data_IF_855925788202
#
_entry.id   IF_855925788202
#
_cell.length_a   1.000
_cell.length_b   1.000
_cell.length_c   1.000
_cell.angle_alpha   90.00
_cell.angle_beta   90.00
_cell.angle_gamma   90.00
#
_symmetry.space_group_name_H-M   'P 1'
#
loop_
_entity.id
_entity.type
_entity.pdbx_description
1 polymer ?
#
# COMPACT_ATOMS: atom_id res chain seq x y z
N UNK A 1 -12.97 18.82 13.08
CA UNK A 1 -12.17 18.13 12.74
C UNK A 1 -12.41 16.27 13.18
N UNK A 2 -13.47 16.00 13.86
CA UNK A 2 -13.42 14.49 13.84
C UNK A 2 -13.78 13.91 11.80
N UNK A 3 -14.31 14.55 11.27
CA UNK A 3 -14.71 14.49 9.73
C UNK A 3 -13.53 14.38 9.27
N UNK A 4 -12.26 15.00 9.50
CA UNK A 4 -11.44 15.15 8.28
C UNK A 4 -10.34 13.91 8.99
N UNK A 5 -10.29 13.77 11.00
CA UNK A 5 -9.73 12.37 11.01
C UNK A 5 -10.07 11.34 10.46
N UNK A 6 -11.32 11.26 9.83
CA UNK A 6 -12.17 10.04 9.59
C UNK A 6 -11.73 9.70 7.66
N UNK A 7 -11.74 11.22 7.31
CA UNK A 7 -11.42 10.66 5.76
C UNK A 7 -9.64 10.51 5.54
N UNK A 8 -9.13 10.74 6.60
CA UNK A 8 -7.26 10.62 6.57
C UNK A 8 -7.45 9.28 6.86
N UNK A 9 -8.04 8.17 7.79
CA UNK A 9 -8.05 6.90 8.27
C UNK A 9 -8.12 6.38 6.58
N UNK A 10 -9.07 6.54 5.57
CA UNK A 10 -9.58 6.29 4.21
C UNK A 10 -8.56 6.65 3.56
N UNK A 11 -7.71 7.57 3.43
CA UNK A 11 -6.88 7.91 2.51
C UNK A 11 -5.68 6.62 2.35
N UNK A 12 -5.63 6.68 3.69
CA UNK A 12 -4.56 5.72 4.34
C UNK A 12 -4.57 4.36 3.59
N UNK A 13 -6.06 3.59 3.59
CA UNK A 13 -6.08 2.66 2.52
C UNK A 13 -5.86 2.90 0.81
N UNK A 14 -6.53 3.98 0.55
CA UNK A 14 -5.85 4.70 -1.13
C UNK A 14 -4.63 4.12 -0.92
N UNK A 15 -3.70 4.51 0.10
CA UNK A 15 -1.90 4.22 0.14
C UNK A 15 -2.11 2.44 -0.06
N UNK A 16 -3.00 1.84 0.77
CA UNK A 16 -2.26 0.64 0.93
C UNK A 16 -3.12 -0.32 -0.19
N UNK A 17 -3.71 0.30 -1.40
CA UNK A 17 -4.06 0.01 -2.51
C UNK A 17 -3.25 0.02 -3.40
N UNK A 18 -2.67 1.10 -3.76
CA UNK A 18 -1.06 1.24 -4.70
C UNK A 18 -0.22 0.09 -3.81
N UNK A 19 0.33 0.22 -2.41
CA UNK A 19 1.10 -0.83 -1.96
C UNK A 19 0.01 -2.41 -2.42
N UNK A 20 -1.33 -2.64 -2.60
CA UNK A 20 -1.96 -3.72 -2.47
C UNK A 20 -1.66 -4.49 -4.18
N UNK A 21 -1.99 -2.95 -5.31
CA UNK A 21 -1.66 -3.44 -6.56
C UNK A 21 -0.19 -3.90 -6.87
N UNK A 22 0.46 -3.35 -6.38
CA UNK A 22 2.26 -3.86 -6.56
C UNK A 22 1.77 -5.03 -5.48
N UNK A 23 1.21 -4.97 -4.06
CA UNK A 23 1.37 -6.44 -3.76
C UNK A 23 0.75 -7.64 -3.06
N UNK A 24 0.33 -7.44 -4.91
CA UNK A 24 -0.39 -8.75 -5.18
C UNK A 24 0.22 -9.48 -6.18
N UNK A 25 2.04 -9.04 -5.77
CA UNK A 25 2.56 -10.18 -6.71
C UNK A 25 3.62 -10.75 -5.33
N UNK A 26 2.65 -10.51 -3.99
CA UNK A 26 3.76 -10.47 -2.94
C UNK A 26 3.07 -11.06 -1.82
N UNK A 27 3.45 -12.73 -1.62
CA UNK A 27 2.39 -13.05 -0.31
C UNK A 27 3.61 -14.28 -0.35
N UNK A 28 3.85 -14.71 1.06
CA UNK A 28 4.92 -15.86 1.48
C UNK A 28 4.07 -17.07 2.17
N UNK A 29 4.50 -18.61 2.21
CA UNK A 29 3.19 -19.02 3.07
C UNK A 29 3.86 -19.14 4.36
N UNK A 30 2.45 -19.26 5.36
CA UNK A 30 2.84 -19.32 6.33
C UNK A 30 2.91 -21.01 6.81
N UNK A 31 4.25 -20.98 7.36
CA UNK A 31 4.79 -22.69 8.01
C UNK A 31 4.19 -22.52 9.52
N UNK A 32 2.89 -22.81 9.21
CA UNK A 32 2.18 -23.44 10.30
C UNK A 32 3.15 -24.56 11.08
N UNK A 33 4.27 -23.75 11.64
CA UNK A 33 5.23 -25.63 12.37
C UNK A 33 4.25 -25.52 13.32
N UNK A 34 3.39 -26.46 14.08
CA UNK A 34 2.70 -26.99 15.10
C UNK A 34 3.32 -26.70 16.52
N UNK A 35 4.18 -25.63 16.57
CA UNK A 35 4.46 -25.15 17.85
C UNK A 35 3.48 -24.65 18.85
N UNK A 36 3.08 -25.92 19.71
CA UNK A 36 2.21 -26.03 21.02
C UNK A 36 2.90 -24.33 21.39
N UNK A 37 2.18 -23.65 21.39
CA UNK A 37 1.97 -22.16 22.21
C UNK A 37 0.98 -22.49 23.60
N UNK A 38 2.02 -22.58 24.32
CA UNK A 38 1.40 -22.50 25.80
C UNK A 38 0.41 -21.34 25.88
N UNK A 39 -0.90 -21.99 26.69
CA UNK A 39 -1.59 -21.03 26.86
C UNK A 39 -1.15 -19.75 27.31
N UNK A 40 -1.68 -18.47 27.27
CA UNK A 40 -1.35 -17.55 27.99
C UNK A 40 -1.82 -17.75 29.78
N UNK A 41 -0.87 -17.43 30.51
CA UNK A 41 -1.94 -17.65 31.97
C UNK A 41 -2.29 -16.36 32.06
N UNK A 42 -3.74 -16.25 32.45
CA UNK A 42 -4.75 -15.34 33.09
C UNK A 42 -3.96 -14.83 33.96
N UNK A 43 -3.25 -13.42 33.82
CA UNK A 43 -2.80 -12.57 34.70
C UNK A 43 -3.99 -11.92 35.62
N UNK A 44 -4.00 -12.34 36.98
CA UNK A 44 -4.99 -11.86 37.65
C UNK A 44 -5.48 -10.15 37.70
N UNK A 45 -6.57 -10.05 37.86
CA UNK A 45 -7.07 -8.64 37.59
C UNK A 45 -6.84 -7.75 39.17
N UNK A 46 -5.91 -7.33 38.77
CA UNK A 46 -5.56 -5.88 40.20
C UNK A 46 -5.87 -4.84 39.77
N UNK A 47 -7.20 -4.03 40.19
CA UNK A 47 -7.02 -2.49 40.61
C UNK A 47 -6.58 -2.29 41.36
N UNK A 48 -5.42 -1.29 41.31
CA UNK A 48 -5.61 0.25 42.05
C UNK A 48 -4.22 0.52 41.62
N UNK A 49 -4.69 2.13 41.61
CA UNK A 49 -3.86 3.49 41.40
C UNK A 49 -3.09 3.81 40.02
N UNK A 50 -3.87 4.65 40.06
CA UNK A 50 -3.10 5.97 39.19
C UNK A 50 -1.80 6.35 39.02
N UNK A 51 -1.05 6.33 38.52
CA UNK A 51 0.18 7.48 39.11
C UNK A 51 -0.11 8.53 38.31
N UNK A 52 0.27 10.00 38.65
CA UNK A 52 0.46 11.22 38.77
C UNK A 52 1.07 11.60 36.90
N UNK A 53 0.58 12.18 36.43
CA UNK A 53 0.90 12.95 35.21
C UNK A 53 2.02 13.11 35.18
N UNK A 54 3.47 12.33 34.33
CA UNK A 54 4.69 12.79 34.35
C UNK A 54 4.86 13.15 32.80
N UNK A 55 5.09 14.23 32.60
CA UNK A 55 5.39 14.93 31.30
C UNK A 55 5.45 13.88 30.26
N UNK A 56 4.15 14.83 29.59
CA UNK A 56 4.09 14.53 27.74
C UNK A 56 5.58 14.85 27.22
N UNK A 57 6.43 14.44 27.07
CA UNK A 57 7.58 14.46 25.90
C UNK A 57 6.85 14.50 24.59
N UNK A 58 6.11 14.89 23.97
CA UNK A 58 6.32 14.99 22.82
C UNK A 58 7.26 14.05 21.97
N UNK A 59 6.96 12.96 21.92
CA UNK A 59 7.91 11.65 21.03
C UNK A 59 8.02 11.73 19.84
N UNK A 60 8.31 13.07 19.74
CA UNK A 60 9.32 12.94 18.06
C UNK A 60 10.06 11.12 17.85
N UNK A 61 9.24 10.88 16.42
CA UNK A 61 9.75 9.67 15.71
C UNK A 61 11.30 8.86 16.50
N UNK A 62 10.83 7.65 17.63
CA UNK A 62 11.91 7.30 18.04
C UNK A 62 12.93 6.58 17.03
N UNK A 63 12.60 6.47 15.95
CA UNK A 63 13.50 5.94 14.41
C UNK A 63 13.94 6.65 13.62
N UNK A 64 14.94 7.26 13.08
CA UNK A 64 15.99 8.05 12.43
C UNK A 64 15.35 7.82 11.28
N UNK A 65 16.01 8.12 10.42
CA UNK A 65 15.83 7.98 9.18
C UNK A 65 16.34 6.76 8.06
N UNK A 66 16.62 6.27 8.79
CA UNK A 66 17.68 4.72 8.58
C UNK A 66 16.68 3.66 8.71
N UNK A 67 15.81 3.75 9.42
CA UNK A 67 14.12 2.45 9.33
C UNK A 67 13.10 2.86 8.35
N UNK A 68 12.71 3.92 8.03
CA UNK A 68 12.69 4.33 6.73
C UNK A 68 12.75 3.82 5.70
N UNK A 69 14.46 3.96 5.51
CA UNK A 69 14.95 3.66 3.96
C UNK A 69 15.04 2.49 4.34
N UNK A 70 14.84 1.59 5.72
CA UNK A 70 15.05 -0.03 5.21
C UNK A 70 13.41 -0.34 4.85
N UNK A 71 12.46 0.33 5.18
CA UNK A 71 11.15 0.01 4.48
C UNK A 71 11.39 0.38 3.20
N UNK A 72 12.11 1.87 2.86
CA UNK A 72 11.73 2.30 1.17
C UNK A 72 13.06 1.23 0.78
N UNK A 73 13.69 0.53 1.23
CA UNK A 73 14.76 -0.60 0.74
C UNK A 73 13.76 -1.89 -0.13
N UNK A 74 13.27 -2.39 1.11
CA UNK A 74 12.11 -3.47 1.00
C UNK A 74 11.10 -3.01 -0.52
N UNK A 75 10.87 -2.47 -0.12
CA UNK A 75 9.62 -1.96 -1.22
C UNK A 75 10.18 -1.50 -2.15
N UNK A 76 11.21 -0.88 -2.78
CA UNK A 76 11.85 -0.37 -3.52
C UNK A 76 12.65 -2.08 -4.42
N UNK A 77 12.99 -2.86 -3.79
CA UNK A 77 13.46 -4.41 -4.09
C UNK A 77 12.44 -5.15 -5.03
N UNK A 78 10.86 -4.57 -4.37
CA UNK A 78 10.00 -5.30 -4.73
C UNK A 78 9.55 -4.34 -5.89
N UNK A 79 9.26 -3.36 -6.28
CA UNK A 79 8.68 -2.86 -7.34
C UNK A 79 9.86 -3.07 -8.63
N UNK A 80 11.55 -3.00 -8.33
CA UNK A 80 12.44 -3.80 -9.22
C UNK A 80 11.75 -4.49 -10.64
N UNK A 81 12.39 -3.68 -11.75
CA UNK A 81 11.85 -4.39 -12.84
C UNK A 81 12.17 -5.45 -13.06
N UNK A 82 13.26 -5.88 -12.52
CA UNK A 82 13.55 -7.07 -12.62
C UNK A 82 13.19 -8.23 -12.41
N UNK A 83 12.08 -8.64 -11.11
CA UNK A 83 11.13 -9.52 -10.39
C UNK A 83 9.64 -9.37 -11.43
N UNK A 84 9.91 -10.13 -12.45
CA UNK A 84 8.52 -10.08 -13.32
C UNK A 84 7.55 -11.18 -12.18
N UNK A 85 6.32 -10.85 -12.55
CA UNK A 85 5.39 -11.96 -12.24
C UNK A 85 5.37 -13.12 -12.34
N UNK A 86 4.90 -13.94 -11.39
CA UNK A 86 5.09 -15.59 -11.80
C UNK A 86 4.16 -15.86 -12.87
N UNK A 87 4.43 -16.82 -13.75
CA UNK A 87 3.83 -17.16 -14.95
C UNK A 87 3.26 -18.80 -14.33
N UNK A 88 3.32 -19.16 -13.43
CA UNK A 88 3.05 -20.49 -12.81
C UNK A 88 2.62 -20.71 -11.16
N UNK A 89 2.41 -21.40 -11.01
CA UNK A 89 1.95 -21.82 -9.38
C UNK A 89 3.73 -22.15 -8.43
N UNK A 90 4.22 -22.79 -9.35
CA UNK A 90 5.41 -23.14 -8.96
C UNK A 90 6.90 -21.97 -8.49
N UNK A 91 6.67 -21.09 -9.65
CA UNK A 91 6.89 -19.66 -9.07
C UNK A 91 6.18 -18.79 -8.31
N UNK A 92 5.17 -19.09 -8.29
CA UNK A 92 4.28 -17.89 -6.86
C UNK A 92 4.40 -18.95 -6.16
N UNK A 93 4.59 -20.06 -5.90
CA UNK A 93 5.16 -20.40 -4.30
C UNK A 93 6.26 -20.23 -3.84
N UNK A 94 7.17 -20.03 -5.01
CA UNK A 94 8.77 -19.95 -4.54
C UNK A 94 8.83 -18.63 -4.29
N UNK A 95 8.29 -17.65 -4.87
CA UNK A 95 7.83 -15.78 -4.63
C UNK A 95 7.42 -16.14 -2.88
N UNK A 96 6.54 -17.35 -2.98
CA UNK A 96 6.26 -16.99 -1.62
C UNK A 96 7.28 -17.10 -0.38
N UNK A 97 7.53 -18.32 -0.46
CA UNK A 97 8.77 -18.59 0.28
C UNK A 97 10.06 -17.83 0.67
N UNK A 98 9.83 -16.96 -0.45
CA UNK A 98 11.29 -15.92 -0.51
C UNK A 98 10.93 -14.39 0.29
N UNK A 99 9.47 -14.46 0.39
CA UNK A 99 9.48 -13.15 0.99
C UNK A 99 8.52 -13.06 2.08
N UNK A 100 8.30 -14.23 2.76
CA UNK A 100 7.73 -14.43 4.21
C UNK A 100 8.07 -13.88 5.33
N UNK A 101 9.53 -12.92 5.04
CA UNK A 101 10.19 -12.19 6.39
C UNK A 101 9.65 -10.53 5.96
N UNK A 102 8.70 -10.06 5.11
CA UNK A 102 8.70 -8.76 4.55
C UNK A 102 7.81 -8.30 5.78
N UNK A 103 6.50 -9.03 5.83
CA UNK A 103 5.46 -8.58 7.06
C UNK A 103 5.43 -8.29 8.05
N UNK A 104 6.75 -9.64 8.62
CA UNK A 104 7.31 -9.37 10.51
C UNK A 104 8.13 -8.30 10.54
N UNK A 105 9.05 -7.66 9.54
CA UNK A 105 9.97 -6.70 9.53
C UNK A 105 8.97 -4.89 9.48
N UNK A 106 7.85 -5.54 8.47
CA UNK A 106 6.93 -3.73 8.09
C UNK A 106 6.01 -3.73 9.60
N UNK A 107 5.61 -5.01 10.38
CA UNK A 107 5.03 -5.11 11.96
C UNK A 107 6.20 -4.07 12.64
N UNK A 108 7.04 -4.68 13.02
CA UNK A 108 8.63 -4.29 13.92
C UNK A 108 8.86 -2.91 13.99
N UNK A 109 9.08 -2.60 12.44
CA UNK A 109 9.27 -1.07 11.86
C UNK A 109 7.61 -0.20 12.61
N UNK A 110 6.96 -0.74 12.50
CA UNK A 110 5.72 0.11 12.59
C UNK A 110 5.51 0.08 13.87
N UNK A 111 5.60 -0.74 15.05
CA UNK A 111 5.45 -1.06 16.16
C UNK A 111 6.93 0.19 17.07
N UNK A 112 7.73 0.04 16.39
CA UNK A 112 8.70 0.87 16.82
C UNK A 112 9.03 2.25 16.42
N UNK A 113 8.44 2.40 15.11
CA UNK A 113 9.22 3.34 14.42
C UNK A 113 7.78 4.50 14.49
N UNK A 114 6.32 4.25 13.85
CA UNK A 114 5.37 5.25 14.17
C UNK A 114 4.34 4.94 15.26
N UNK A 115 3.87 6.48 15.13
CA UNK A 115 2.91 6.36 16.43
C UNK A 115 1.88 7.22 15.30
N UNK A 116 0.72 7.43 16.39
CA UNK A 116 -0.34 8.23 16.09
C UNK A 116 -1.40 7.78 14.62
N UNK A 117 -1.73 8.61 13.99
CA UNK A 117 -2.27 8.30 12.49
C UNK A 117 -1.40 7.21 11.82
N UNK A 118 -0.08 7.79 11.42
CA UNK A 118 0.85 6.61 10.65
C UNK A 118 0.71 5.39 11.25
N UNK A 119 0.90 5.37 12.20
CA UNK A 119 0.97 3.73 12.81
C UNK A 119 -0.67 3.08 12.67
N UNK A 120 -1.62 3.71 13.06
CA UNK A 120 -3.10 3.25 12.54
C UNK A 120 -3.16 3.03 10.69
N UNK A 121 -2.16 3.68 9.96
CA UNK A 121 -2.36 3.38 8.33
C UNK A 121 -1.66 2.36 8.25
N UNK A 122 -0.63 1.96 8.79
CA UNK A 122 0.26 0.86 8.27
C UNK A 122 0.17 -0.19 8.90
N UNK A 123 -0.61 -0.26 9.87
CA UNK A 123 -1.61 -1.31 10.81
C UNK A 123 -2.26 -2.13 9.66
N UNK A 124 -3.13 -1.29 8.68
CA UNK A 124 -4.36 -1.46 8.29
C UNK A 124 -3.18 -2.39 6.88
N UNK A 125 -2.53 -1.37 6.38
CA UNK A 125 -1.76 -1.86 5.24
C UNK A 125 -1.24 -3.81 5.16
N UNK A 126 -0.93 -3.11 6.77
CA UNK A 126 0.19 -4.83 7.16
C UNK A 126 -2.02 -5.67 6.90
N UNK A 127 -2.12 -5.40 7.52
CA UNK A 127 -3.57 -6.27 7.54
C UNK A 127 -4.35 -7.04 6.25
N UNK A 128 -4.42 -5.56 5.19
CA UNK A 128 -4.74 -6.35 3.86
C UNK A 128 -3.50 -7.49 3.32
N UNK A 129 -2.20 -6.32 3.20
CA UNK A 129 -1.18 -7.52 3.10
C UNK A 129 -1.10 -9.29 3.57
N UNK A 130 -1.69 -9.30 5.06
CA UNK A 130 -1.34 -10.31 5.28
C UNK A 130 -2.81 -11.03 5.07
N UNK A 131 -3.86 -10.76 4.90
CA UNK A 131 -5.14 -11.41 4.01
C UNK A 131 -4.96 -11.75 2.89
N UNK A 132 -4.42 -10.87 2.27
CA UNK A 132 -3.82 -11.66 0.52
C UNK A 132 -3.12 -12.45 0.67
N UNK A 133 -2.14 -12.24 1.48
CA UNK A 133 -0.99 -13.69 1.88
C UNK A 133 -1.47 -15.07 2.38
N UNK A 134 -3.13 -14.93 3.14
CA UNK A 134 -3.69 -16.11 3.31
C UNK A 134 -4.91 -16.67 2.17
N UNK A 135 -4.51 -15.76 1.15
CA UNK A 135 -5.20 -16.19 -0.23
C UNK A 135 -4.42 -16.56 -0.99
N UNK A 136 -3.43 -16.41 -0.86
CA UNK A 136 -2.21 -16.21 -2.40
C UNK A 136 -1.44 -17.37 -2.24
N UNK A 137 -0.97 -17.58 -0.82
CA UNK A 137 0.08 -18.40 -0.56
C UNK A 137 -0.35 -19.79 0.36
N UNK A 138 -1.61 -19.83 -0.34
CA UNK A 138 -1.53 -21.39 0.22
C UNK A 138 -0.39 -22.77 -0.49
N UNK A 139 -0.42 -23.71 0.47
CA UNK A 139 0.15 -25.03 0.39
C UNK A 139 -0.37 -25.41 -1.03
N UNK A 140 -1.94 -25.67 -0.54
CA UNK A 140 -2.56 -26.66 -1.76
C UNK A 140 -3.03 -24.97 -2.77
N UNK A 141 -2.90 -25.35 -4.07
CA UNK A 141 -3.51 -24.04 -4.96
C UNK A 141 -5.09 -24.32 -4.76
N UNK A 142 -5.73 -22.70 -4.89
CA UNK A 142 -6.98 -22.49 -4.86
C UNK A 142 -7.40 -21.73 -6.45
N UNK A 143 -8.39 -21.60 -6.44
CA UNK A 143 -8.83 -21.21 -7.74
C UNK A 143 -7.96 -19.58 -8.25
N UNK A 144 -8.12 -18.81 -7.07
CA UNK A 144 -7.45 -17.42 -6.71
C UNK A 144 -5.87 -17.61 -7.37
N UNK A 145 -4.94 -18.76 -6.88
CA UNK A 145 -3.98 -19.01 -7.42
C UNK A 145 -3.54 -19.42 -8.45
N UNK A 146 -4.64 -19.90 -9.35
CA UNK A 146 -4.93 -20.55 -10.89
C UNK A 146 -5.20 -19.55 -12.18
N UNK A 147 -5.57 -18.66 -11.52
CA UNK A 147 -6.31 -17.25 -11.91
C UNK A 147 -5.26 -16.12 -11.77
N UNK A 148 -4.66 -15.95 -10.69
CA UNK A 148 -3.25 -15.00 -11.00
C UNK A 148 -1.92 -15.58 -11.59
N UNK A 149 -1.84 -16.78 -11.69
CA UNK A 149 -0.70 -17.27 -12.13
C UNK A 149 -0.77 -17.20 -14.02
N UNK A 150 -2.03 -17.71 -14.52
CA UNK A 150 -2.80 -17.46 -15.55
C UNK A 150 -2.91 -16.03 -16.57
N UNK A 151 -2.68 -15.15 -15.35
CA UNK A 151 -2.39 -13.57 -16.06
C UNK A 151 -1.05 -13.59 -16.09
N UNK A 152 -0.29 -13.80 -15.26
CA UNK A 152 1.09 -13.75 -15.30
C UNK A 152 1.82 -13.16 -16.17
N UNK A 153 1.72 -13.66 -17.49
CA UNK A 153 2.11 -13.21 -19.10
C UNK A 153 1.91 -12.02 -19.24
N UNK A 154 0.16 -11.74 -18.89
CA UNK A 154 -0.50 -10.44 -19.16
C UNK A 154 0.23 -9.40 -18.60
N UNK A 155 0.43 -9.79 -17.42
CA UNK A 155 1.05 -8.69 -16.09
C UNK A 155 2.25 -8.38 -16.78
N UNK A 156 3.41 -9.26 -16.98
CA UNK A 156 5.01 -8.80 -17.69
C UNK A 156 4.90 -8.56 -18.58
N UNK A 157 4.04 -8.25 -19.53
CA UNK A 157 3.83 -7.72 -20.82
C UNK A 157 3.55 -6.42 -20.99
N UNK A 158 2.40 -5.38 -20.20
CA UNK A 158 2.58 -4.18 -20.05
C UNK A 158 3.21 -3.75 -18.84
N UNK A 159 4.25 -4.61 -17.98
CA UNK A 159 4.62 -4.01 -16.81
C UNK A 159 5.27 -2.81 -17.18
N UNK A 160 6.45 -2.74 -17.83
CA UNK A 160 7.36 -1.64 -18.41
C UNK A 160 6.67 -0.41 -18.72
N UNK A 161 5.17 -1.01 -19.08
CA UNK A 161 4.49 0.72 -19.69
C UNK A 161 3.67 0.94 -18.03
N UNK A 162 3.58 0.63 -17.38
CA UNK A 162 2.73 0.61 -16.13
C UNK A 162 3.47 1.20 -15.01
N UNK A 163 5.03 0.76 -15.24
CA UNK A 163 5.72 1.94 -14.08
C UNK A 163 5.84 3.25 -14.60
N UNK A 164 5.53 3.60 -15.75
CA UNK A 164 5.62 5.41 -16.07
C UNK A 164 4.26 6.14 -15.36
N UNK A 165 2.82 4.83 -15.24
CA UNK A 165 2.21 5.26 -14.78
C UNK A 165 2.25 5.64 -13.41
N UNK A 166 2.95 4.57 -12.56
CA UNK A 166 3.30 4.64 -11.24
C UNK A 166 4.67 5.41 -10.94
N UNK A 167 5.57 6.03 -12.09
CA UNK A 167 6.60 7.27 -12.32
C UNK A 167 5.65 8.26 -11.63
N UNK A 168 4.79 8.22 -12.88
CA UNK A 168 4.05 9.65 -12.60
C UNK A 168 3.37 10.09 -11.52
N UNK A 169 2.62 8.70 -11.11
CA UNK A 169 1.53 9.41 -10.18
C UNK A 169 2.69 9.56 -8.96
N UNK A 170 3.89 9.58 -8.54
CA UNK A 170 4.90 9.45 -7.42
C UNK A 170 5.64 10.82 -7.87
N UNK A 171 5.64 11.62 -9.10
CA UNK A 171 6.03 13.04 -9.68
C UNK A 171 4.51 13.87 -8.85
N UNK A 172 3.38 13.35 -8.94
CA UNK A 172 2.41 13.90 -8.29
C UNK A 172 2.21 14.02 -6.72
N UNK A 173 2.46 13.02 -6.18
CA UNK A 173 2.42 12.84 -4.97
C UNK A 173 3.47 13.51 -4.19
N UNK A 174 4.69 13.91 -5.22
CA UNK A 174 5.72 14.75 -4.19
C UNK A 174 5.23 15.82 -4.58
N UNK A 175 4.80 16.00 -5.60
CA UNK A 175 4.46 17.57 -5.89
C UNK A 175 3.11 18.15 -4.66
N UNK A 176 2.14 17.54 -4.42
CA UNK A 176 0.95 17.52 -3.59
C UNK A 176 1.68 17.79 -1.95
N UNK A 177 2.70 17.17 -1.60
CA UNK A 177 3.16 17.32 -0.48
C UNK A 177 3.63 18.40 -0.31
N UNK A 178 4.53 18.97 -1.25
CA UNK A 178 4.60 20.42 -1.49
C UNK A 178 3.65 21.90 -1.58
N UNK A 179 2.45 20.88 -1.57
CA UNK A 179 1.24 22.13 -1.84
C UNK A 179 0.86 23.07 -0.80
N UNK A 180 0.76 24.33 -0.63
CA UNK A 180 0.28 24.93 0.23
C UNK A 180 -0.98 24.97 0.74
N UNK A 181 -2.01 23.90 -0.26
CA UNK A 181 -3.18 24.06 -0.23
C UNK A 181 -3.83 22.53 0.66
N UNK A 182 -3.74 22.53 1.99
CA UNK A 182 -4.18 21.51 2.70
C UNK A 182 -5.47 20.79 2.80
N UNK A 183 -5.97 21.66 2.25
CA UNK A 183 -8.09 21.01 1.94
C UNK A 183 -7.36 20.73 0.75
N UNK A 184 -6.93 20.69 -0.47
CA UNK A 184 -6.64 20.00 -2.10
C UNK A 184 -6.14 19.25 -1.64
N UNK A 185 -4.87 18.46 -0.51
CA UNK A 185 -3.97 17.68 -0.60
C UNK A 185 -5.08 16.39 -1.20
N UNK A 186 -6.03 16.31 -0.58
CA UNK A 186 -6.89 14.92 -0.78
C UNK A 186 -7.64 14.94 -1.56
N UNK A 187 -8.55 15.49 -2.24
CA UNK A 187 -8.46 15.66 -3.56
C UNK A 187 -7.61 15.58 -4.82
N UNK A 188 -6.62 15.49 -4.56
CA UNK A 188 -5.36 15.70 -5.59
C UNK A 188 -4.88 14.15 -5.15
N UNK A 189 -4.52 14.19 -4.48
CA UNK A 189 -4.32 12.99 -3.93
C UNK A 189 -5.37 11.63 -4.48
N UNK A 190 -6.56 11.61 -4.49
CA UNK A 190 -7.52 11.02 -5.08
C UNK A 190 -7.13 11.04 -6.46
N UNK A 191 -7.49 12.02 -7.17
CA UNK A 191 -7.26 12.23 -8.65
C UNK A 191 -5.90 12.24 -8.71
N UNK A 192 -5.04 11.39 -8.11
CA UNK A 192 -3.69 11.06 -8.49
C UNK A 192 -3.88 9.65 -8.99
N UNK A 193 -4.75 8.51 -7.93
CA UNK A 193 -4.66 7.36 -8.01
C UNK A 193 -5.72 6.93 -9.24
N UNK A 194 -7.09 8.03 -9.50
CA UNK A 194 -8.01 7.64 -10.21
C UNK A 194 -7.26 7.74 -11.90
N UNK A 195 -6.33 8.75 -11.89
CA UNK A 195 -5.39 8.73 -13.25
C UNK A 195 -4.71 7.61 -13.35
N UNK A 196 -3.81 7.63 -12.26
CA UNK A 196 -3.07 6.34 -12.36
C UNK A 196 -3.33 4.62 -12.74
N UNK A 197 -4.46 4.56 -12.13
CA UNK A 197 -5.16 3.49 -12.56
C UNK A 197 -6.22 2.94 -14.09
N UNK A 198 -6.28 4.52 -14.35
CA UNK A 198 -6.77 4.78 -15.68
C UNK A 198 -5.89 4.46 -16.51
N UNK A 199 -4.37 4.87 -16.24
CA UNK A 199 -3.29 4.47 -17.37
C UNK A 199 -2.86 3.60 -17.44
N UNK A 200 -2.94 2.24 -15.97
CA UNK A 200 -2.23 1.01 -16.05
C UNK A 200 -3.24 0.23 -16.56
N UNK A 201 -4.40 0.52 -17.00
CA UNK A 201 -5.66 -0.38 -17.52
C UNK A 201 -5.17 -0.56 -19.19
N UNK A 202 -5.23 1.13 -19.49
CA UNK A 202 -5.05 1.19 -21.10
C UNK A 202 -3.58 0.64 -21.14
N UNK A 203 -2.27 0.82 -20.10
CA UNK A 203 -1.33 -0.34 -21.15
C UNK A 203 -1.65 -1.77 -20.82
N UNK A 204 -2.67 -2.15 -20.10
CA UNK A 204 -3.21 -3.49 -20.17
C UNK A 204 -3.88 -3.88 -21.54
N UNK A 205 -4.75 -3.16 -22.03
CA UNK A 205 -5.23 -3.11 -23.12
C UNK A 205 -4.78 -2.95 -23.95
N UNK A 206 -3.49 -1.95 -24.65
CA UNK A 206 -2.88 -2.13 -25.18
C UNK A 206 -1.94 -3.45 -25.30
N UNK A 207 -2.04 -4.54 -24.42
CA UNK A 207 -1.30 -5.48 -24.41
C UNK A 207 -1.87 -7.02 -25.36
N UNK A 208 -1.14 -7.35 -26.44
CA UNK A 208 -1.25 -8.56 -27.26
C UNK A 208 -1.48 -9.48 -26.46
N UNK A 209 -1.05 -9.69 -24.94
CA UNK A 209 -0.90 -10.69 -24.21
C UNK A 209 -1.63 -11.11 -22.93
N UNK A 210 -2.64 -9.77 -23.24
CA UNK A 210 -3.82 -9.88 -22.02
C UNK A 210 -5.21 -9.92 -22.54
N UNK A 211 -5.99 -10.59 -22.14
CA UNK A 211 -7.62 -11.13 -22.52
C UNK A 211 -8.08 -9.99 -21.60
N UNK A 212 -9.44 -9.63 -21.84
CA UNK A 212 -10.30 -8.87 -21.29
C UNK A 212 -10.84 -9.77 -19.76
N UNK A 213 -10.68 -11.30 -19.93
CA UNK A 213 -10.81 -12.01 -18.56
C UNK A 213 -9.53 -11.72 -18.02
N UNK A 214 -8.40 -11.45 -17.97
CA UNK A 214 -7.43 -10.99 -17.41
C UNK A 214 -7.39 -9.74 -17.05
N UNK A 215 -7.31 -8.74 -17.47
CA UNK A 215 -7.88 -7.42 -17.42
C UNK A 215 -9.07 -7.24 -16.50
N UNK A 216 -10.10 -8.11 -16.57
CA UNK A 216 -11.00 -7.70 -15.59
C UNK A 216 -10.76 -8.32 -13.96
N UNK A 217 -10.12 -9.56 -14.32
CA UNK A 217 -9.18 -10.55 -13.15
C UNK A 217 -8.37 -9.38 -12.17
N UNK A 218 -7.56 -8.22 -12.80
CA UNK A 218 -6.63 -7.79 -12.19
C UNK A 218 -7.20 -6.23 -11.91
N UNK A 219 -8.32 -6.19 -12.33
CA UNK A 219 -9.00 -4.91 -12.04
C UNK A 219 -10.28 -5.19 -10.67
N UNK A 220 -10.84 -6.44 -10.55
CA UNK A 220 -11.60 -7.05 -9.36
C UNK A 220 -10.79 -6.94 -8.45
N UNK A 221 -9.46 -7.53 -8.83
CA UNK A 221 -8.33 -8.23 -7.36
C UNK A 221 -8.04 -6.09 -6.68
N UNK A 222 -7.92 -5.40 -8.17
CA UNK A 222 -7.63 -3.75 -7.16
C UNK A 222 -8.86 -3.46 -6.33
N UNK A 223 -10.09 -3.78 -7.27
CA UNK A 223 -10.77 -3.08 -6.57
C UNK A 223 -11.59 -3.73 -5.61
N UNK A 224 -10.87 -4.94 -4.80
CA UNK A 224 -11.50 -5.81 -3.64
C UNK A 224 -10.98 -5.05 -2.48
N UNK A 225 -9.59 -4.54 -2.95
CA UNK A 225 -8.73 -4.26 -2.11
C UNK A 225 -9.38 -2.54 -1.90
N UNK A 226 -9.94 -1.70 -3.42
CA UNK A 226 -9.67 -0.70 -2.95
C UNK A 226 -10.83 0.46 -2.92
N UNK A 227 -12.24 -0.40 -3.39
CA UNK A 227 -13.15 0.84 -3.53
C UNK A 227 -13.75 1.01 -1.89
N UNK A 228 -13.97 0.44 -1.01
CA UNK A 228 -14.59 0.83 -0.16
C UNK A 228 -13.81 2.04 0.36
N UNK A 229 -12.39 1.58 0.60
CA UNK A 229 -11.54 3.41 1.78
C UNK A 229 -11.52 4.19 0.43
N UNK A 230 -11.48 3.94 -1.09
CA UNK A 230 -11.14 5.22 -1.58
C UNK A 230 -12.68 5.73 -2.03
N UNK A 231 -13.91 5.17 -1.81
CA UNK A 231 -14.94 5.77 -1.97
C UNK A 231 -15.35 6.40 -0.69
N UNK A 232 -14.79 5.94 0.50
CA UNK A 232 -14.69 6.92 1.40
C UNK A 232 -14.51 7.98 1.82
N UNK A 233 -12.75 7.81 1.41
CA UNK A 233 -11.65 9.05 1.38
C UNK A 233 -11.67 9.81 0.70
N UNK A 234 -11.99 9.55 -0.31
CA UNK A 234 -12.20 10.72 -2.17
C UNK A 234 -13.53 11.25 -2.01
N UNK A 235 -14.63 10.49 -1.41
CA UNK A 235 -16.02 11.51 -1.81
C UNK A 235 -16.15 11.52 -3.09
N UNK A 236 -16.84 12.46 -4.03
CA UNK A 236 -16.84 12.57 -5.04
C UNK A 236 -15.91 12.75 -5.84
N UNK A 237 -14.74 12.32 -5.57
CA UNK A 237 -13.50 12.39 -6.28
C UNK A 237 -12.87 11.20 -6.79
N UNK A 238 -13.70 10.45 -7.57
CA UNK A 238 -13.69 9.19 -7.64
C UNK A 238 -14.05 8.42 -9.30
N UNK A 239 -13.50 7.84 -9.71
CA UNK A 239 -13.54 7.28 -11.42
C UNK A 239 -14.77 7.39 -11.73
N UNK A 240 -15.98 7.43 -11.07
CA UNK A 240 -17.61 7.87 -11.27
C UNK A 240 -17.57 9.16 -11.27
N UNK A 241 -17.36 9.97 -10.76
CA UNK A 241 -17.35 12.03 -11.31
C UNK A 241 -16.41 12.48 -12.45
N UNK A 242 -16.59 13.44 -12.54
CA UNK A 242 -16.15 14.27 -13.46
C UNK A 242 -15.32 15.05 -12.77
N UNK A 243 -15.19 15.35 -11.54
CA UNK A 243 -14.09 16.35 -10.66
C UNK A 243 -12.68 15.99 -10.73
N UNK A 244 -12.26 14.76 -11.41
CA UNK A 244 -10.43 14.75 -11.62
C UNK A 244 -10.60 15.12 -12.64
N UNK A 245 -11.28 15.99 -13.57
CA UNK A 245 -10.89 15.96 -15.02
C UNK A 245 -10.48 17.45 -15.23
N UNK A 246 -11.38 18.47 -13.98
CA UNK A 246 -11.02 19.98 -13.82
C UNK A 246 -9.92 20.10 -12.89
N UNK A 247 -9.21 19.03 -12.17
CA UNK A 247 -8.19 19.76 -11.37
C UNK A 247 -6.68 19.15 -11.55
N UNK A 248 -5.55 20.35 -12.02
CA UNK A 248 -4.66 20.21 -12.27
C UNK A 248 -3.93 19.62 -11.20
N UNK A 249 -3.78 18.15 -10.94
CA UNK A 249 -2.88 17.99 -9.91
C UNK A 249 -1.37 18.60 -9.61
N UNK A 250 -0.95 19.24 -9.01
CA UNK A 250 0.66 19.57 -8.51
C UNK A 250 1.83 18.46 -9.40
N UNK A 251 2.86 18.67 -9.32
CA UNK A 251 4.38 17.87 -9.82
C UNK A 251 5.44 18.40 -9.31
N UNK A 252 6.15 17.10 -9.30
CA UNK A 252 7.21 17.94 -8.40
C UNK A 252 7.85 18.75 -9.07
N UNK A 253 9.07 19.58 -8.31
CA UNK A 253 9.32 20.64 -8.77
C UNK A 253 11.02 19.86 -9.48
N UNK A 254 11.35 20.55 -10.70
CA UNK A 254 12.47 19.43 -11.62
C UNK A 254 13.54 19.64 -11.29
N UNK A 255 14.06 19.75 -9.67
CA UNK A 255 15.44 19.64 -9.58
C UNK A 255 15.19 18.60 -8.40
N UNK A 256 14.08 18.36 -8.27
CA UNK A 256 13.99 17.15 -6.60
C UNK A 256 13.80 15.38 -7.42
N UNK A 257 14.92 14.55 -6.98
CA UNK A 257 15.12 12.97 -7.70
C UNK A 257 13.87 12.15 -7.53
N UNK A 258 13.52 11.84 -8.10
CA UNK A 258 12.10 10.31 -7.76
C UNK A 258 12.75 9.27 -7.26
N UNK A 259 12.29 9.12 -5.96
CA UNK A 259 12.66 8.26 -4.94
C UNK A 259 12.28 6.78 -5.56
N UNK A 260 13.30 5.80 -5.00
CA UNK A 260 13.10 4.23 -5.75
C UNK A 260 11.61 3.63 -5.18
N UNK A 261 10.92 4.08 -4.34
CA UNK A 261 9.66 3.59 -3.76
C UNK A 261 9.07 4.84 -3.29
N UNK A 262 7.33 4.89 -2.93
CA UNK A 262 6.73 5.64 -2.72
C UNK A 262 6.31 5.83 -1.24
N UNK A 263 7.00 4.89 -0.25
CA UNK A 263 7.02 4.71 1.00
C UNK A 263 7.32 6.17 1.41
N UNK A 264 8.09 6.87 1.20
CA UNK A 264 9.03 8.17 1.90
C UNK A 264 7.83 9.52 1.56
N UNK A 265 7.78 9.62 0.54
CA UNK A 265 6.95 10.43 -0.06
C UNK A 265 5.42 10.63 0.34
N UNK A 266 4.76 9.04 0.37
CA UNK A 266 3.70 8.81 1.65
C UNK A 266 3.68 9.04 2.70
N UNK A 267 4.38 9.01 3.60
CA UNK A 267 4.82 8.91 4.76
C UNK A 267 4.80 10.20 4.97
N UNK A 268 5.68 11.13 4.11
CA UNK A 268 5.56 12.84 4.56
C UNK A 268 4.22 13.62 4.20
N UNK A 269 3.75 12.87 3.03
CA UNK A 269 2.36 13.66 2.95
C UNK A 269 1.56 13.45 4.09
N UNK A 270 1.31 12.28 4.50
CA UNK A 270 0.68 11.67 5.94
C UNK A 270 0.75 12.75 6.73
N UNK A 271 2.22 13.03 7.16
CA UNK A 271 2.82 13.72 8.42
C UNK A 271 1.93 15.29 7.95
N UNK A 272 2.22 16.12 7.21
CA UNK A 272 1.74 17.14 6.57
C UNK A 272 0.00 17.14 6.77
N UNK A 273 -0.42 15.76 6.44
CA UNK A 273 -1.92 16.03 7.05
C UNK A 273 -2.27 16.01 8.31
N UNK A 274 -1.54 15.50 9.05
CA UNK A 274 -1.64 15.25 10.79
C UNK A 274 -1.44 15.83 11.39
N UNK A 275 -0.56 17.13 10.94
CA UNK A 275 0.23 18.59 11.36
C UNK A 275 -0.86 19.66 11.76
N UNK A 276 -2.14 19.36 11.19
CA UNK A 276 -3.61 20.35 11.90
C UNK A 276 -4.53 19.63 12.59
#
# INVERSE_FOLDING_TARGET
MALQRCCLLHIILCICIVMNLIMTVYCGPDTANKTKQAKPKRQPNNLRQSPTSKNVNTGAAKCGKEAYREMDGMVAQYSSSNDRFPESIKELQARCLKRKEVLPKMEDLKNRCMDGLAKRVVAVVIYSMKRQRKIMCRKKPNKRMLEMAGAGKCINSFRPAAQNCVEEAMDHVIGIRNSTDNKMKIPFLCCTFVKMKACILETGHRSKQCSEEHLSLLVRQSEQVSNGPMNMACGDYNEESDKCDKIQVPRRLANETLPKSFVMPMIDLMESLGAE
#
